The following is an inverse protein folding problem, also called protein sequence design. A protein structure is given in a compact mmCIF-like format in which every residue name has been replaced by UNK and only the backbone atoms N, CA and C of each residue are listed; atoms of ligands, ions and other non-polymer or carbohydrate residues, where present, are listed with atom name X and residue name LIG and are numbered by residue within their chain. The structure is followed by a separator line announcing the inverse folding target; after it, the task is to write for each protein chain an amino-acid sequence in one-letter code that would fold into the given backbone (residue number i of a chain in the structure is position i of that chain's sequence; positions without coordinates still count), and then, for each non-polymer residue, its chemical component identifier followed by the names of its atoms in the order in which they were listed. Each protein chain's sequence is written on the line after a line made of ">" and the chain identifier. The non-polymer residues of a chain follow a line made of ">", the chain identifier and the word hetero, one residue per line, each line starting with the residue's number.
data_IF_803717699612
#
_entry.id   IF_803717699612
#
_cell.length_a   1.000
_cell.length_b   1.000
_cell.length_c   1.000
_cell.angle_alpha   90.00
_cell.angle_beta   90.00
_cell.angle_gamma   90.00
#
_symmetry.space_group_name_H-M   'P 1'
#
loop_
_entity.id
_entity.type
_entity.pdbx_description
1 polymer ?
#
# COMPACT_ATOMS: atom_id res chain seq x y z
N UNK A 1 7.98 13.33 2.55
CA UNK A 1 8.63 12.36 2.46
C UNK A 1 8.87 11.98 1.40
N UNK A 2 7.69 11.57 0.32
CA UNK A 2 7.63 12.20 -1.21
C UNK A 2 8.29 13.48 -1.77
N UNK A 3 8.21 13.72 -2.50
CA UNK A 3 9.97 14.26 -3.30
C UNK A 3 10.91 14.99 -2.06
N UNK A 4 10.97 14.49 -1.13
CA UNK A 4 12.69 14.49 -0.16
C UNK A 4 13.21 13.87 0.20
N UNK A 5 14.97 13.95 0.35
CA UNK A 5 16.05 13.20 0.83
C UNK A 5 15.68 11.97 1.97
N UNK A 6 14.50 12.51 2.93
CA UNK A 6 13.79 11.68 3.56
C UNK A 6 12.99 10.52 2.67
N UNK A 7 12.71 10.22 1.73
CA UNK A 7 11.86 9.31 0.64
C UNK A 7 12.90 7.96 0.96
N UNK A 8 12.38 6.88 1.66
CA UNK A 8 12.75 5.67 1.62
C UNK A 8 12.92 5.01 0.56
N UNK A 9 14.12 4.54 -0.11
CA UNK A 9 14.10 3.68 -1.51
C UNK A 9 15.00 2.39 -1.34
N UNK A 10 14.97 1.37 -1.77
CA UNK A 10 15.53 0.27 -1.81
C UNK A 10 15.71 -0.32 -0.20
N UNK A 11 17.24 -1.16 0.17
CA UNK A 11 16.98 -1.61 1.47
C UNK A 11 17.41 -0.36 2.24
N UNK A 12 17.50 -0.47 3.41
CA UNK A 12 17.97 0.29 4.27
C UNK A 12 19.74 0.15 4.17
N UNK A 13 20.03 1.33 4.29
CA UNK A 13 21.33 1.46 4.52
C UNK A 13 21.88 0.82 5.64
N UNK A 14 23.50 0.94 5.89
CA UNK A 14 24.31 0.02 7.18
C UNK A 14 23.81 0.88 7.85
N UNK A 15 23.51 2.70 8.16
CA UNK A 15 23.61 3.42 8.99
C UNK A 15 22.30 3.29 9.79
N UNK A 16 21.18 3.67 8.51
CA UNK A 16 19.48 3.41 8.81
C UNK A 16 19.20 1.95 9.61
N UNK A 17 19.72 1.05 9.20
CA UNK A 17 19.95 -0.28 10.17
C UNK A 17 20.74 -0.11 11.75
N UNK A 18 21.82 0.68 11.80
CA UNK A 18 21.74 1.01 13.39
C UNK A 18 21.07 1.62 13.95
N UNK A 19 20.70 2.45 13.46
CA UNK A 19 19.41 3.11 14.17
C UNK A 19 18.28 2.28 14.24
N UNK A 20 17.78 1.82 13.20
CA UNK A 20 16.57 0.62 13.12
C UNK A 20 16.61 -0.98 14.35
N UNK A 21 17.82 -1.16 14.32
CA UNK A 21 17.95 -2.08 15.71
C UNK A 21 17.58 -2.28 16.69
N UNK A 22 18.21 -1.14 17.86
CA UNK A 22 17.60 -1.21 19.10
C UNK A 22 15.79 -1.48 18.67
N UNK A 23 15.16 -1.25 18.13
CA UNK A 23 13.88 -1.47 17.94
C UNK A 23 13.34 -2.55 17.05
N UNK A 24 14.20 -3.61 16.73
CA UNK A 24 13.71 -4.79 15.94
C UNK A 24 12.55 -5.80 16.56
N UNK A 25 12.85 -5.30 17.76
CA UNK A 25 11.70 -6.30 18.24
C UNK A 25 10.23 -5.29 18.33
N UNK A 26 9.92 -3.51 18.06
CA UNK A 26 9.01 -3.26 18.07
C UNK A 26 8.36 -2.86 16.39
N UNK A 27 9.40 -3.05 15.90
CA UNK A 27 8.77 -3.05 14.30
C UNK A 27 8.64 -4.08 13.45
N UNK A 28 7.56 -3.83 12.68
CA UNK A 28 7.53 -5.19 11.47
C UNK A 28 8.87 -6.00 10.99
N UNK A 29 8.91 -7.27 10.70
CA UNK A 29 9.92 -7.34 9.94
C UNK A 29 10.47 -7.00 8.65
N UNK A 30 9.26 -6.48 7.71
CA UNK A 30 9.22 -5.62 7.18
C UNK A 30 9.82 -4.36 6.49
N UNK A 31 10.26 -3.86 7.95
CA UNK A 31 10.39 -2.24 7.75
C UNK A 31 12.41 -2.61 7.22
N UNK A 32 12.67 -3.54 7.66
CA UNK A 32 14.42 -4.06 7.46
C UNK A 32 14.25 -4.23 5.82
N UNK A 33 13.47 -5.00 5.19
CA UNK A 33 12.80 -5.33 3.66
C UNK A 33 13.30 -3.88 2.80
N UNK A 34 12.71 -4.38 1.33
CA UNK A 34 12.82 -3.37 0.79
C UNK A 34 11.26 -2.54 0.63
N UNK A 35 11.95 -0.88 0.41
CA UNK A 35 11.04 0.17 0.82
C UNK A 35 9.99 0.15 -0.05
N UNK A 36 8.79 -0.27 0.70
CA UNK A 36 7.27 0.20 -0.14
C UNK A 36 6.86 1.11 -1.07
N UNK A 37 6.93 0.87 -1.99
CA UNK A 37 6.52 2.09 -2.97
C UNK A 37 5.05 1.62 -3.55
N UNK A 38 4.61 3.11 -3.89
CA UNK A 38 3.06 3.16 -4.31
C UNK A 38 3.39 2.68 -5.62
N UNK A 39 2.14 2.15 -6.30
CA UNK A 39 2.57 1.53 -7.96
C UNK A 39 2.14 3.18 -8.87
N UNK A 40 2.98 3.10 -9.59
CA UNK A 40 3.17 3.96 -10.78
C UNK A 40 1.96 4.18 -11.48
N UNK A 41 0.66 5.42 -11.43
CA UNK A 41 0.05 5.71 -12.31
C UNK A 41 -0.26 6.12 -13.74
N UNK A 42 -0.59 6.07 -14.43
CA UNK A 42 -0.95 7.19 -15.97
C UNK A 42 -1.12 8.27 -15.48
N UNK A 43 -1.73 8.71 -14.12
CA UNK A 43 -1.91 9.91 -13.91
C UNK A 43 -3.70 10.39 -14.75
N UNK A 44 -4.66 9.27 -15.73
CA UNK A 44 -5.30 9.81 -16.33
C UNK A 44 -7.00 9.68 -15.05
N UNK A 45 -6.61 8.92 -13.99
CA UNK A 45 -7.61 8.90 -13.29
C UNK A 45 -8.37 7.43 -13.66
N UNK A 46 -8.04 6.89 -14.91
CA UNK A 46 -8.81 5.76 -15.44
C UNK A 46 -7.83 4.67 -16.17
N UNK A 47 -7.08 4.90 -15.01
CA UNK A 47 -5.79 3.73 -15.13
C UNK A 47 -6.19 2.13 -14.98
N UNK A 48 -6.82 1.61 -15.92
CA UNK A 48 -7.21 -0.34 -16.46
C UNK A 48 -6.76 -0.84 -15.60
N UNK A 49 -5.11 -0.73 -15.66
CA UNK A 49 -4.25 -1.97 -15.03
C UNK A 49 -4.44 -1.26 -13.14
N UNK A 50 -4.02 -0.29 -13.04
CA UNK A 50 -4.72 -0.07 -11.28
C UNK A 50 -5.61 -0.24 -10.59
N UNK A 51 -6.89 -0.19 -11.50
CA UNK A 51 -8.24 0.15 -11.29
C UNK A 51 -8.67 -1.45 -10.71
N UNK A 52 -8.07 -2.37 -11.82
CA UNK A 52 -8.31 -4.09 -11.90
C UNK A 52 -7.70 -4.56 -10.49
N UNK A 53 -6.15 -3.55 -10.27
CA UNK A 53 -5.57 -4.46 -8.80
C UNK A 53 -6.46 -4.35 -7.82
N UNK A 54 -6.70 -2.86 -8.11
CA UNK A 54 -7.89 -2.16 -6.34
C UNK A 54 -8.81 -3.01 -6.14
N UNK A 55 -10.10 -3.31 -7.58
CA UNK A 55 -11.17 -4.28 -7.66
C UNK A 55 -10.77 -5.54 -6.60
N UNK A 56 -9.47 -6.09 -7.12
CA UNK A 56 -8.88 -7.14 -6.83
C UNK A 56 -8.13 -7.22 -5.36
N UNK A 57 -8.21 -6.44 -4.52
CA UNK A 57 -7.38 -5.97 -3.24
C UNK A 57 -8.94 -5.70 -2.70
N UNK A 58 -9.98 -5.06 -2.95
CA UNK A 58 -11.25 -4.86 -2.42
C UNK A 58 -12.09 -6.19 -2.26
N UNK A 59 -11.64 -6.77 -3.32
CA UNK A 59 -12.62 -8.59 -3.37
C UNK A 59 -11.97 -9.16 -2.33
N UNK A 60 -10.46 -9.28 -2.10
CA UNK A 60 -9.82 -9.99 -1.01
C UNK A 60 -10.05 -10.04 -0.05
N UNK A 61 -10.35 -8.72 0.52
CA UNK A 61 -10.47 -7.57 1.86
C UNK A 61 -12.71 -7.96 1.83
N UNK A 62 -13.34 -9.25 1.43
CA UNK A 62 -14.80 -8.90 1.92
C UNK A 62 -15.66 -8.36 0.77
N UNK A 63 -15.29 -6.92 -0.09
CA UNK A 63 -15.70 -6.16 -0.60
C UNK A 63 -16.47 -6.92 -2.43
N UNK A 64 -17.75 -6.81 -2.22
CA UNK A 64 -17.98 -7.32 -3.42
C UNK A 64 -18.94 -6.14 -4.16
N UNK A 65 -18.62 -6.62 -5.20
CA UNK A 65 -19.52 -5.69 -6.80
C UNK A 65 -21.22 -5.74 -6.63
N UNK A 66 -21.53 -5.02 -6.26
CA UNK A 66 -22.83 -4.89 -6.29
C UNK A 66 -23.69 -3.82 -6.98
N UNK A 67 -23.94 -3.79 -8.76
CA UNK A 67 -24.01 -2.84 -9.80
C UNK A 67 -23.27 -1.50 -9.52
N UNK A 68 -23.48 -0.23 -9.70
CA UNK A 68 -22.48 0.50 -10.05
C UNK A 68 -21.15 0.88 -8.16
N UNK A 69 -21.68 -0.19 -7.28
CA UNK A 69 -21.12 0.14 -5.84
C UNK A 69 -20.53 -1.12 -5.53
N UNK A 70 -19.15 -1.10 -4.21
CA UNK A 70 -19.29 -2.16 -4.01
C UNK A 70 -19.60 -2.40 -2.41
N UNK A 71 -20.07 -3.55 -1.84
CA UNK A 71 -20.43 -3.67 -0.61
C UNK A 71 -19.70 -4.71 0.46
N UNK A 72 -19.87 -4.74 1.61
CA UNK A 72 -18.81 -5.31 2.53
C UNK A 72 -20.33 -6.56 2.26
N UNK A 73 -20.17 -7.90 3.16
CA UNK A 73 -20.85 -9.20 3.70
C UNK A 73 -22.33 -8.12 4.56
N UNK A 74 -21.73 -6.90 5.57
CA UNK A 74 -23.11 -6.51 6.33
C UNK A 74 -24.15 -5.50 5.69
N UNK A 75 -24.06 -5.80 3.71
CA UNK A 75 -24.50 -4.82 3.19
C UNK A 75 -24.01 -3.57 2.99
N UNK A 76 -23.12 -3.08 3.72
CA UNK A 76 -22.47 -1.59 3.68
C UNK A 76 -21.80 -1.24 2.37
N UNK A 77 -22.63 -0.61 1.68
CA UNK A 77 -21.52 0.86 0.27
C UNK A 77 -19.93 1.28 0.90
N UNK A 78 -19.27 0.57 -0.09
CA UNK A 78 -17.81 1.37 0.52
C UNK A 78 -18.06 3.26 0.04
N UNK A 79 -17.51 3.93 1.02
CA UNK A 79 -17.69 5.40 0.57
C UNK A 79 -15.94 5.22 0.85
N UNK A 80 -15.85 6.55 0.26
CA UNK A 80 -14.67 7.37 0.42
C UNK A 80 -14.29 8.86 0.56
#
# INVERSE_FOLDING_TARGET
>A
FEPSDYKAEGLPSPEELALLEPFRAELPPETFGEAVMQPVSDGSGHDRKLLRAASRLLAEAGWKRAGNFVVNEKGERLRV
#
